data_IF_574813847509
#
_entry.id   IF_574813847509
#
_cell.length_a   1.000
_cell.length_b   1.000
_cell.length_c   1.000
_cell.angle_alpha   90.00
_cell.angle_beta   90.00
_cell.angle_gamma   90.00
#
_symmetry.space_group_name_H-M   'P 1'
#
loop_
_entity.id
_entity.type
_entity.pdbx_description
1 polymer ?
#
# COMPACT_ATOMS: atom_id res chain seq x y z
N UNK A 1 4.12 -0.56 18.32
CA UNK A 1 3.95 -0.67 16.42
C UNK A 1 2.35 -0.09 16.42
N UNK A 2 2.10 0.68 15.84
CA UNK A 2 0.84 1.52 15.88
C UNK A 2 0.32 1.38 14.20
N UNK A 3 -1.27 0.46 14.42
CA UNK A 3 -1.89 -0.15 12.92
C UNK A 3 -1.72 1.05 11.89
N UNK A 4 -1.25 0.74 10.96
CA UNK A 4 -1.30 1.84 9.69
C UNK A 4 -1.72 1.25 7.87
N UNK A 5 -2.81 2.65 7.32
CA UNK A 5 -3.35 2.18 6.62
C UNK A 5 -3.18 3.05 5.46
N UNK A 6 -2.61 2.86 4.59
CA UNK A 6 -2.36 3.95 3.41
C UNK A 6 -3.16 3.81 2.10
N UNK A 7 -3.35 4.82 1.67
CA UNK A 7 -4.78 4.90 0.37
C UNK A 7 -4.06 5.70 -0.86
N UNK A 8 -3.87 4.93 -1.76
CA UNK A 8 -3.16 6.05 -2.96
C UNK A 8 -1.92 6.70 -2.81
N UNK A 9 -2.09 8.06 -2.72
CA UNK A 9 -0.55 8.65 -2.20
C UNK A 9 -0.03 8.00 -0.82
N UNK A 10 -1.04 7.29 -0.38
CA UNK A 10 -0.53 6.68 1.37
C UNK A 10 0.39 5.48 0.77
N UNK A 11 0.45 5.18 -0.20
CA UNK A 11 1.29 3.60 -0.28
C UNK A 11 2.44 4.40 -1.06
N UNK A 12 2.31 5.28 -2.01
CA UNK A 12 3.45 5.88 -2.46
C UNK A 12 4.07 6.61 -1.53
N UNK A 13 4.11 7.08 -0.22
CA UNK A 13 4.52 7.48 1.11
C UNK A 13 5.28 6.93 1.39
N UNK A 14 4.70 5.47 1.43
CA UNK A 14 4.72 4.70 2.61
C UNK A 14 5.98 3.96 1.67
N UNK A 15 6.26 3.52 0.69
CA UNK A 15 7.38 3.12 -0.59
C UNK A 15 8.37 3.97 0.04
N UNK A 16 7.78 5.49 -0.27
CA UNK A 16 9.36 6.34 0.03
C UNK A 16 10.33 6.27 1.19
N UNK A 17 9.00 5.90 2.42
CA UNK A 17 10.06 6.12 3.97
C UNK A 17 10.50 4.72 4.03
N UNK A 18 9.83 3.79 3.52
CA UNK A 18 10.64 2.29 3.82
C UNK A 18 11.96 2.00 2.82
N UNK A 19 11.67 3.11 1.80
CA UNK A 19 12.93 3.32 1.02
C UNK A 19 14.19 3.69 1.32
N UNK A 20 14.02 5.00 2.26
CA UNK A 20 14.91 5.43 2.91
C UNK A 20 15.10 5.07 4.03
N UNK A 21 14.45 4.29 4.73
CA UNK A 21 15.11 3.90 6.46
C UNK A 21 15.28 2.34 6.23
N UNK A 22 14.49 1.45 5.67
CA UNK A 22 14.68 0.39 5.27
C UNK A 22 15.42 -0.29 4.51
N UNK A 23 15.71 0.27 2.96
CA UNK A 23 16.24 -0.18 1.74
C UNK A 23 17.86 0.84 1.86
N UNK A 24 17.77 1.96 2.69
CA UNK A 24 18.92 2.55 2.29
C UNK A 24 19.19 3.69 1.22
N UNK A 25 18.24 3.86 0.53
CA UNK A 25 17.87 5.17 -0.42
C UNK A 25 17.53 6.18 0.12
N UNK A 26 18.80 6.69 0.73
CA UNK A 26 18.27 8.07 1.26
C UNK A 26 17.78 8.82 0.57
N UNK A 27 17.79 9.49 -1.30
CA UNK A 27 16.81 9.86 -1.54
C UNK A 27 15.81 9.54 -1.98
N UNK A 28 15.14 8.12 -1.97
CA UNK A 28 14.28 8.05 -1.97
C UNK A 28 13.14 8.90 -2.49
N UNK A 29 12.16 8.92 -3.40
CA UNK A 29 11.21 9.36 -4.30
C UNK A 29 10.21 9.34 -4.55
N UNK A 30 9.19 10.36 -5.42
CA UNK A 30 8.39 9.93 -6.22
C UNK A 30 9.21 11.14 -7.60
N UNK A 31 8.91 10.50 -8.80
CA UNK A 31 9.34 11.67 -10.09
C UNK A 31 8.03 12.95 -9.99
N UNK A 32 7.00 12.67 -9.29
CA UNK A 32 6.10 13.82 -8.86
C UNK A 32 6.40 14.83 -8.39
N UNK A 33 7.02 14.96 -7.09
CA UNK A 33 7.58 15.51 -6.33
C UNK A 33 8.67 15.70 -6.15
N UNK A 34 10.09 15.09 -6.52
CA UNK A 34 11.09 15.31 -6.83
C UNK A 34 11.88 14.60 -7.61
N UNK A 35 11.17 15.28 -9.24
CA UNK A 35 12.02 15.11 -10.55
C UNK A 35 13.15 14.41 -11.04
N UNK A 36 13.93 15.52 -10.04
CA UNK A 36 15.65 15.01 -9.76
C UNK A 36 15.98 14.51 -8.88
N UNK A 37 15.11 13.21 -8.22
CA UNK A 37 15.48 12.19 -7.04
C UNK A 37 16.35 11.02 -7.66
N UNK A 38 17.53 11.07 -7.58
CA UNK A 38 18.21 9.46 -8.35
C UNK A 38 17.69 8.37 -8.17
N UNK A 39 16.39 8.25 -7.12
CA UNK A 39 15.71 6.94 -6.18
C UNK A 39 14.70 7.56 -6.63
N UNK A 40 13.69 7.23 -7.88
CA UNK A 40 12.52 7.54 -8.03
C UNK A 40 11.61 6.07 -8.20
N UNK A 41 11.79 5.54 -6.65
CA UNK A 41 10.72 4.69 -6.52
C UNK A 41 9.29 4.13 -6.50
N UNK A 42 8.66 5.71 -7.09
CA UNK A 42 7.61 6.08 -7.54
C UNK A 42 7.94 6.73 -8.78
N UNK A 43 7.49 6.45 -10.04
CA UNK A 43 7.05 6.92 -11.64
C UNK A 43 6.23 6.81 -11.82
N UNK A 44 6.04 8.07 -13.38
CA UNK A 44 5.52 6.98 -14.54
C UNK A 44 5.88 6.30 -15.50
N UNK A 45 5.05 4.96 -15.40
CA UNK A 45 5.26 3.89 -16.21
C UNK A 45 6.16 4.03 -17.49
N UNK A 46 6.86 3.38 -18.31
CA UNK A 46 7.45 3.75 -19.70
C UNK A 46 6.54 3.99 -20.74
N UNK A 47 5.67 3.49 -20.79
CA UNK A 47 4.89 3.35 -22.09
C UNK A 47 4.14 4.88 -21.74
N UNK A 48 4.07 5.67 -20.65
CA UNK A 48 3.07 6.61 -20.46
C UNK A 48 4.43 7.94 -20.51
N UNK A 49 5.88 7.93 -20.77
CA UNK A 49 6.91 8.76 -20.92
C UNK A 49 6.45 9.18 -22.21
N UNK A 50 6.17 10.57 -22.30
CA UNK A 50 6.32 11.32 -23.62
C UNK A 50 4.64 11.57 -24.11
N UNK A 51 4.05 11.28 -23.69
CA UNK A 51 2.59 11.78 -23.94
C UNK A 51 1.93 13.03 -23.35
N UNK A 52 2.39 13.96 -24.29
CA UNK A 52 2.48 15.28 -24.19
C UNK A 52 1.39 15.76 -23.25
N UNK A 53 -0.03 14.90 -23.28
CA UNK A 53 -1.07 15.23 -22.55
C UNK A 53 -1.66 14.14 -21.45
N UNK A 54 -1.38 14.02 -20.27
CA UNK A 54 -0.96 13.32 -19.02
C UNK A 54 -2.45 12.92 -18.49
N UNK A 55 -3.45 13.78 -19.45
CA UNK A 55 -4.51 12.87 -19.46
C UNK A 55 -4.70 11.63 -20.03
N UNK A 56 -3.97 10.65 -20.93
CA UNK A 56 -3.75 9.65 -21.67
C UNK A 56 -2.88 8.35 -19.91
N UNK A 57 -2.49 9.10 -19.31
CA UNK A 57 -1.76 8.23 -18.41
C UNK A 57 -2.47 8.06 -16.67
N UNK A 58 -3.71 8.65 -16.81
CA UNK A 58 -4.31 8.69 -15.75
C UNK A 58 -5.46 6.84 -15.72
N UNK A 59 -4.99 6.05 -14.48
CA UNK A 59 -5.46 5.01 -14.87
C UNK A 59 -7.02 5.80 -13.30
N UNK A 60 -8.56 5.25 -14.20
CA UNK A 60 -9.84 5.59 -13.62
C UNK A 60 -10.54 4.89 -13.99
N UNK A 61 -11.32 4.04 -12.87
CA UNK A 61 -12.11 2.98 -12.92
C UNK A 61 -12.21 1.93 -12.04
N UNK A 62 -12.91 0.84 -12.25
CA UNK A 62 -12.38 -0.22 -11.85
C UNK A 62 -10.98 -1.65 -12.28
N UNK A 63 -10.32 -1.52 -11.90
CA UNK A 63 -9.54 -2.59 -12.38
C UNK A 63 -8.89 -4.13 -11.93
N UNK A 64 -8.99 -5.24 -12.18
CA UNK A 64 -8.64 -6.33 -11.18
C UNK A 64 -7.26 -6.20 -10.40
N UNK A 65 -7.16 -7.01 -9.46
CA UNK A 65 -6.22 -7.06 -8.98
C UNK A 65 -6.36 -8.37 -8.45
N UNK A 66 -4.74 -9.31 -8.42
CA UNK A 66 -4.69 -10.26 -7.73
C UNK A 66 -4.05 -10.81 -6.51
N UNK A 67 -4.48 -11.75 -5.06
CA UNK A 67 -3.50 -11.60 -4.22
C UNK A 67 -3.27 -12.89 -4.50
N UNK A 68 -1.74 -12.62 -3.16
CA UNK A 68 -1.05 -13.16 -2.87
C UNK A 68 -1.95 -14.10 -1.98
N UNK A 69 -1.43 -15.52 -1.80
CA UNK A 69 -2.55 -16.07 -1.22
C UNK A 69 -1.78 -16.31 0.41
N UNK A 70 -2.44 -16.41 1.57
CA UNK A 70 -2.07 -16.66 2.99
C UNK A 70 -1.73 -14.60 3.44
N UNK A 71 -2.07 -14.15 2.13
CA UNK A 71 -1.53 -12.53 2.58
C UNK A 71 -2.46 -12.04 3.67
N UNK A 72 -2.40 -10.99 4.61
CA UNK A 72 -3.13 -9.99 4.96
C UNK A 72 -4.47 -9.99 4.27
N UNK A 73 -4.11 -9.02 3.29
CA UNK A 73 -4.88 -8.64 2.15
C UNK A 73 -6.03 -9.82 1.73
N UNK A 74 -5.30 -10.76 1.33
CA UNK A 74 -6.15 -12.07 0.80
C UNK A 74 -7.56 -12.56 2.53
N UNK A 75 -6.51 -12.69 3.63
CA UNK A 75 -7.58 -12.96 4.69
C UNK A 75 -8.63 -11.50 4.96
N UNK A 76 -8.57 -10.60 4.72
CA UNK A 76 -9.37 -9.70 4.79
C UNK A 76 -10.58 -9.61 3.78
N UNK A 77 -9.93 -9.57 2.35
CA UNK A 77 -10.79 -9.97 1.20
C UNK A 77 -11.69 -11.53 1.30
N UNK A 78 -11.25 -12.32 2.07
CA UNK A 78 -11.73 -13.82 1.78
C UNK A 78 -11.68 -14.67 0.06
N UNK A 79 -11.13 -13.37 -0.78
CA UNK A 79 -11.03 -13.91 -2.31
C UNK A 79 -9.62 -13.68 -2.75
N UNK A 80 -9.34 -14.29 -3.68
CA UNK A 80 -7.67 -14.23 -4.40
C UNK A 80 -7.55 -13.11 -5.38
N UNK A 81 -8.99 -12.70 -6.05
CA UNK A 81 -9.20 -12.10 -7.43
C UNK A 81 -10.45 -10.98 -6.75
N UNK A 82 -9.79 -9.89 -7.39
CA UNK A 82 -10.46 -9.02 -6.55
C UNK A 82 -10.65 -7.27 -7.68
N UNK A 83 -11.55 -6.62 -7.72
CA UNK A 83 -11.55 -5.74 -8.86
C UNK A 83 -12.04 -4.17 -7.95
N UNK A 84 -10.47 -3.03 -7.94
CA UNK A 84 -10.57 -2.20 -7.10
C UNK A 84 -11.09 -0.70 -8.22
N UNK A 85 -11.10 0.47 -7.14
CA UNK A 85 -11.65 1.47 -8.13
C UNK A 85 -10.18 2.45 -7.94
N UNK A 86 -9.49 3.07 -9.49
CA UNK A 86 -8.12 3.49 -9.11
C UNK A 86 -8.63 4.85 -9.67
N UNK A 87 -7.89 6.08 -8.81
CA UNK A 87 -7.48 7.38 -10.04
C UNK A 87 -6.56 8.24 -9.41
N UNK A 88 -5.72 7.72 -10.16
CA UNK A 88 -4.26 8.12 -9.99
C UNK A 88 -3.34 7.95 -11.35
N UNK A 89 -1.72 8.33 -11.05
CA UNK A 89 -1.15 8.58 -12.09
C UNK A 89 0.30 7.50 -12.29
N UNK A 90 0.55 8.04 -10.97
CA UNK A 90 2.20 7.05 -10.93
C UNK A 90 2.11 6.13 -10.12
N UNK A 91 3.13 4.89 -10.79
CA UNK A 91 3.28 3.62 -9.99
C UNK A 91 4.32 3.63 -9.61
N UNK A 92 4.34 2.20 -8.72
CA UNK A 92 5.33 1.77 -8.04
C UNK A 92 6.97 1.24 -8.92
N UNK A 93 7.97 1.68 -9.19
CA UNK A 93 9.09 1.43 -10.11
C UNK A 93 9.20 0.14 -9.87
N UNK A 94 9.05 -1.09 -10.81
CA UNK A 94 9.06 -2.14 -10.86
C UNK A 94 10.92 -2.57 -10.64
N UNK A 95 11.88 -1.79 -10.78
CA UNK A 95 13.06 -1.56 -10.96
C UNK A 95 13.58 -1.80 -9.40
N UNK A 96 13.22 -0.88 -8.56
CA UNK A 96 13.12 -1.13 -7.29
C UNK A 96 12.62 -2.47 -6.18
N UNK A 97 11.30 -2.85 -6.73
CA UNK A 97 10.45 -3.93 -6.26
C UNK A 97 11.69 -5.28 -5.26
N UNK A 98 12.68 -6.25 -5.78
CA UNK A 98 13.28 -6.76 -5.40
C UNK A 98 14.74 -6.14 -4.30
N UNK A 99 14.79 -5.00 -3.93
CA UNK A 99 15.34 -4.49 -2.80
C UNK A 99 14.39 -4.16 -1.52
N UNK A 100 13.18 -4.11 -2.04
CA UNK A 100 11.90 -3.35 -0.89
C UNK A 100 11.36 -4.93 -0.70
N UNK A 101 11.50 -6.69 -1.29
CA UNK A 101 11.10 -7.59 -0.84
C UNK A 101 12.50 -8.08 -0.02
N UNK A 102 13.88 -7.68 -0.52
CA UNK A 102 14.64 -7.86 1.11
C UNK A 102 14.71 -7.88 2.05
N UNK A 103 14.28 -6.11 1.85
CA UNK A 103 13.93 -5.29 3.09
C UNK A 103 12.55 -5.96 3.84
N UNK A 104 11.87 -7.14 3.59
CA UNK A 104 10.47 -7.73 3.93
C UNK A 104 9.31 -7.02 3.59
N UNK A 105 9.54 -6.26 2.58
CA UNK A 105 8.22 -6.03 2.19
C UNK A 105 7.70 -6.97 1.38
N UNK A 106 6.46 -6.95 1.10
CA UNK A 106 5.52 -8.08 0.57
C UNK A 106 5.05 -7.51 -0.35
N UNK A 107 4.24 -7.58 -1.70
CA UNK A 107 4.07 -6.82 -2.29
C UNK A 107 2.46 -7.51 -2.79
N UNK A 108 1.18 -7.83 -1.88
CA UNK A 108 0.21 -9.02 -1.80
C UNK A 108 -0.87 -8.80 -2.56
N UNK A 109 -0.61 -7.50 -3.17
CA UNK A 109 -1.57 -7.70 -4.53
C UNK A 109 -1.32 -6.71 -6.04
N UNK A 110 -1.12 -7.47 -6.88
CA UNK A 110 -0.50 -7.25 -8.36
C UNK A 110 -1.98 -6.91 -9.45
N UNK A 111 -1.66 -6.61 -9.85
CA UNK A 111 -2.36 -6.46 -11.60
C UNK A 111 -2.04 -8.37 -11.76
N UNK A 112 -2.93 -8.46 -13.38
CA UNK A 112 -3.04 -9.84 -13.43
C UNK A 112 -1.44 -10.02 -14.12
N UNK A 113 -1.15 -8.86 -14.91
CA UNK A 113 0.25 -8.83 -16.15
C UNK A 113 1.22 -9.00 -14.65
N UNK A 114 1.06 -8.86 -13.51
CA UNK A 114 2.23 -8.66 -12.50
C UNK A 114 3.13 -7.25 -12.27
N UNK A 115 2.30 -6.57 -13.11
CA UNK A 115 3.63 -5.22 -13.33
C UNK A 115 2.97 -4.26 -12.91
N UNK A 116 1.82 -3.94 -12.12
CA UNK A 116 1.35 -2.74 -11.18
C UNK A 116 1.44 -3.79 -9.88
N UNK A 117 2.02 -2.54 -9.17
CA UNK A 117 2.05 -2.87 -7.60
C UNK A 117 0.50 -2.51 -7.09
N UNK A 118 -0.28 -2.91 -6.42
CA UNK A 118 -1.96 -2.86 -6.21
C UNK A 118 -1.78 -2.85 -4.63
N UNK A 119 -1.07 -3.77 -3.83
CA UNK A 119 -1.25 -3.47 -2.47
C UNK A 119 0.15 -4.23 -2.29
N UNK A 120 0.79 -3.35 -1.03
CA UNK A 120 1.90 -3.65 -0.13
C UNK A 120 1.76 -3.53 1.06
N UNK A 121 2.34 -4.54 1.93
CA UNK A 121 2.42 -5.30 3.36
C UNK A 121 3.26 -5.05 3.88
N UNK A 122 3.52 -4.86 5.27
CA UNK A 122 4.87 -5.45 6.33
C UNK A 122 4.35 -6.53 7.23
N UNK A 123 4.73 -7.53 6.81
CA UNK A 123 4.19 -8.65 7.25
C UNK A 123 4.36 -8.72 8.98
N UNK A 124 5.65 -7.99 9.18
CA UNK A 124 6.16 -8.36 10.88
C UNK A 124 5.94 -7.01 11.86
N UNK A 125 4.66 -6.39 10.94
CA UNK A 125 4.29 -5.08 11.68
C UNK A 125 2.32 -5.69 11.62
N UNK A 126 1.49 -5.42 13.61
CA UNK A 126 0.20 -6.07 13.60
C UNK A 126 -0.39 -5.51 12.28
N UNK A 127 -0.76 -4.37 12.04
CA UNK A 127 -1.51 -4.13 10.76
C UNK A 127 -0.42 -2.62 9.68
N UNK A 128 0.17 -3.80 8.76
CA UNK A 128 0.72 -2.49 7.94
C UNK A 128 0.23 -2.81 6.51
N UNK A 129 -0.76 -1.89 5.82
CA UNK A 129 -1.22 -2.51 4.16
C UNK A 129 -1.22 -1.17 3.66
N UNK A 130 -0.90 -1.05 2.42
CA UNK A 130 -1.27 0.02 1.65
C UNK A 130 -1.19 -0.26 0.75
N UNK A 131 -2.59 0.68 -0.53
CA UNK A 131 -3.08 0.18 -1.28
C UNK A 131 -3.15 1.50 -2.38
N UNK A 132 -2.97 0.70 -3.53
CA UNK A 132 -2.94 2.20 -4.51
C UNK A 132 -4.55 2.38 -4.95
N UNK A 133 -5.15 1.38 -4.92
CA UNK A 133 -6.85 1.85 -5.28
C UNK A 133 -7.50 2.74 -4.15
N UNK A 134 -8.45 2.74 -4.33
CA UNK A 134 -9.35 4.08 -3.40
C UNK A 134 -10.43 2.78 -3.18
N UNK A 135 -10.43 2.00 -1.71
CA UNK A 135 -11.56 1.64 -1.27
C UNK A 135 -12.34 2.21 -0.39
N UNK A 136 -12.45 3.23 -0.30
CA UNK A 136 -13.31 4.22 0.12
C UNK A 136 -14.86 4.17 -1.06
N UNK A 137 -14.20 3.87 -1.94
CA UNK A 137 -15.31 4.32 -3.44
C UNK A 137 -16.37 3.25 -3.38
N UNK A 138 -15.86 1.69 -2.44
CA UNK A 138 -16.56 0.77 -2.33
C UNK A 138 -17.45 0.06 -0.88
N UNK A 139 -17.20 0.73 -0.25
CA UNK A 139 -17.67 1.11 0.95
C UNK A 139 -18.83 1.37 0.95
N UNK A 140 -20.00 0.96 1.94
CA UNK A 140 -21.42 1.12 2.13
C UNK A 140 -21.59 0.70 3.64
N UNK A 141 -22.71 1.32 3.80
CA UNK A 141 -23.11 2.00 5.37
C UNK A 141 -23.52 0.42 5.74
N UNK A 142 -24.04 -0.78 5.19
CA UNK A 142 -24.75 -1.79 5.63
C UNK A 142 -23.37 -2.96 5.37
N UNK A 143 -22.54 -2.82 4.28
CA UNK A 143 -20.66 -3.70 3.89
C UNK A 143 -19.81 -2.70 3.85
N UNK A 144 -19.14 -2.61 4.69
CA UNK A 144 -17.77 -2.05 5.10
C UNK A 144 -16.78 -2.42 4.02
N UNK A 145 -16.00 -1.66 3.52
CA UNK A 145 -14.96 -2.42 2.79
C UNK A 145 -14.25 -2.95 3.91
N UNK A 146 -13.77 -4.68 3.18
CA UNK A 146 -13.38 -5.54 4.09
C UNK A 146 -11.54 -4.74 4.89
N UNK A 147 -10.84 -4.09 4.33
CA UNK A 147 -10.20 -3.36 4.68
C UNK A 147 -9.47 -2.79 5.75
N UNK A 148 -10.85 -1.84 5.93
CA UNK A 148 -11.54 -0.61 6.50
C UNK A 148 -11.97 -1.29 7.98
N UNK A 149 -12.57 -2.47 7.60
CA UNK A 149 -13.23 -3.09 8.87
C UNK A 149 -12.27 -3.84 9.84
N UNK A 150 -11.17 -4.29 9.13
CA UNK A 150 -9.68 -5.01 9.77
C UNK A 150 -8.65 -4.17 10.31
N UNK A 151 -8.63 -2.88 9.33
CA UNK A 151 -7.71 -1.58 9.97
C UNK A 151 -8.45 -0.86 11.42
N UNK A 152 -9.62 -1.16 11.27
CA UNK A 152 -10.81 -0.51 12.61
C UNK A 152 -10.23 -1.62 13.58
N UNK A 153 -10.64 -3.12 13.32
CA UNK A 153 -10.32 -4.02 14.41
C UNK A 153 -9.01 -4.13 14.54
N UNK A 154 -7.71 -3.59 13.92
CA UNK A 154 -6.44 -3.66 14.68
C UNK A 154 -6.11 -2.43 15.40
N UNK A 155 -6.63 -1.42 14.82
CA UNK A 155 -6.44 -0.29 16.06
C UNK A 155 -7.65 -0.42 17.61
N UNK A 156 -8.38 -0.92 17.09
CA UNK A 156 -9.10 -1.55 18.92
C UNK A 156 -7.88 -2.21 19.46
N UNK A 157 -7.93 -3.53 18.88
CA UNK A 157 -6.75 -4.30 19.84
C UNK A 157 -5.39 -3.30 20.23
N UNK A 158 -4.85 -2.65 18.88
CA UNK A 158 -3.64 -1.87 19.60
C UNK A 158 -3.99 -0.85 21.16
N UNK A 159 -5.31 -0.52 21.28
CA UNK A 159 -5.43 0.04 21.73
C UNK A 159 -6.11 -0.55 22.96
N UNK A 160 -6.17 -1.43 23.44
CA UNK A 160 -6.51 -2.91 24.45
C UNK A 160 -5.24 -2.91 24.68
N UNK A 161 -4.42 -3.64 24.13
CA UNK A 161 -3.03 -3.63 24.37
C UNK A 161 -2.03 -2.89 25.13
N UNK A 162 -2.53 -1.61 24.61
CA UNK A 162 -1.92 -0.77 25.57
C UNK A 162 -2.57 -0.29 26.83
N UNK A 163 -3.85 -0.28 26.65
CA UNK A 163 -4.82 -0.14 27.91
C UNK A 163 -4.44 -1.09 29.48
N UNK A 164 -3.81 -2.23 28.90
CA UNK A 164 -3.48 -4.01 29.58
C UNK A 164 -2.30 -3.65 30.30
N UNK A 165 -1.08 -3.15 29.45
CA UNK A 165 0.17 -2.55 29.80
C UNK A 165 0.20 -1.34 30.59
N UNK A 166 -0.83 -0.52 30.64
CA UNK A 166 -0.59 0.87 31.74
C UNK A 166 -1.11 -0.36 33.21
N UNK A 167 -2.23 -0.57 33.07
CA UNK A 167 -2.50 -1.44 34.28
C UNK A 167 -2.25 -2.17 35.27
N UNK A 168 -0.79 -2.90 34.45
CA UNK A 168 0.01 -3.52 34.98
C UNK A 168 1.18 -2.79 35.87
N UNK A 169 1.57 -1.45 34.89
CA UNK A 169 2.28 -0.73 35.56
C UNK A 169 1.81 0.32 36.98
N UNK A 170 0.62 0.45 36.58
CA UNK A 170 -0.02 1.23 37.54
C UNK A 170 -0.37 0.24 39.27
N UNK A 171 0.00 -1.71 38.62
CA UNK A 171 -0.13 -2.34 40.08
C UNK A 171 1.40 -2.83 40.49
N UNK A 172 1.93 -2.12 40.25
CA UNK A 172 3.53 -2.55 40.39
C UNK A 172 4.16 -1.13 41.24
#
# INVERSE_FOLDING_TARGET
KVPFFGICLGLQCAMIEIGRDLVGLEKAGSAEFTPETPHAVIHLMEDQRGIANMGGTMRLGAYPCHLVPESRAAACYGDLEISERHRHRYEVNNTYRPQFEQAGVVFSGLSPDGDLVEIMELPEHPFFVAVQFHPELKSRPGRPHPLFREFVAAAVEHQEAGNMKSVDQAAN
#
